data_IF_917463104896
#
_entry.id   IF_917463104896
#
_cell.length_a   1.000
_cell.length_b   1.000
_cell.length_c   1.000
_cell.angle_alpha   90.00
_cell.angle_beta   90.00
_cell.angle_gamma   90.00
#
_symmetry.space_group_name_H-M   'P 1'
#
loop_
_entity.id
_entity.type
_entity.pdbx_description
1 polymer ?
#
# COMPACT_ATOMS: atom_id res chain seq x y z
N UNK A 1 36.70 12.74 -14.51
CA UNK A 1 36.62 12.63 -13.11
C UNK A 1 34.96 13.55 -13.10
N UNK A 2 34.12 12.60 -13.43
CA UNK A 2 32.61 13.21 -13.51
C UNK A 2 32.45 12.98 -11.79
N UNK A 3 31.84 14.49 -11.35
CA UNK A 3 31.50 14.57 -10.40
C UNK A 3 29.64 14.45 -10.12
N UNK A 4 29.42 13.39 -9.53
CA UNK A 4 28.31 13.01 -9.40
C UNK A 4 27.63 13.59 -8.38
N UNK A 5 26.81 14.70 -9.19
CA UNK A 5 26.16 15.82 -8.40
C UNK A 5 25.07 14.45 -7.31
N UNK A 6 25.36 14.91 -5.79
CA UNK A 6 24.63 14.53 -5.19
C UNK A 6 22.68 15.24 -5.33
N UNK A 7 22.10 14.78 -5.90
CA UNK A 7 20.66 15.03 -5.67
C UNK A 7 20.30 15.41 -4.48
N UNK A 8 20.12 16.88 -3.65
CA UNK A 8 19.16 16.79 -2.68
C UNK A 8 18.48 15.88 -2.01
N UNK A 9 17.95 15.38 -0.86
CA UNK A 9 17.26 14.75 -0.82
C UNK A 9 15.78 15.18 -0.59
N UNK A 10 15.10 15.37 -1.33
CA UNK A 10 13.49 15.99 -1.31
C UNK A 10 13.28 15.38 -0.21
N UNK A 11 12.15 16.11 0.83
CA UNK A 11 12.04 15.57 1.85
C UNK A 11 10.56 14.31 1.05
N UNK A 12 10.14 13.48 1.91
CA UNK A 12 9.33 12.78 1.74
C UNK A 12 7.77 13.26 1.36
N UNK A 13 7.33 12.96 -0.02
CA UNK A 13 6.09 13.73 -0.61
C UNK A 13 4.65 13.70 0.10
N UNK A 14 4.01 15.03 0.22
CA UNK A 14 2.99 15.11 1.15
C UNK A 14 1.87 15.78 0.31
N UNK A 15 0.61 15.63 0.77
CA UNK A 15 -0.08 16.24 0.40
C UNK A 15 -0.44 17.71 0.82
N UNK A 16 -0.45 18.57 -0.20
CA UNK A 16 -0.86 19.96 -0.32
C UNK A 16 -1.94 20.48 0.79
N UNK A 17 -1.65 21.09 1.59
CA UNK A 17 -2.30 21.62 2.75
C UNK A 17 -2.67 23.10 2.96
N UNK A 18 -3.25 23.55 1.93
CA UNK A 18 -3.11 25.02 1.60
C UNK A 18 -3.38 26.09 3.13
N UNK A 19 -2.30 26.84 3.36
CA UNK A 19 -2.35 27.46 4.65
C UNK A 19 -2.81 28.53 4.77
N UNK A 20 -3.32 29.39 3.26
CA UNK A 20 -3.73 30.49 3.35
C UNK A 20 -4.24 30.82 1.91
N UNK A 21 -5.28 31.50 1.31
CA UNK A 21 -6.07 31.60 -0.14
C UNK A 21 -5.16 31.86 -1.04
N UNK A 22 -4.20 32.23 -0.91
CA UNK A 22 -2.86 32.73 -2.26
C UNK A 22 -1.96 31.52 -1.85
N UNK A 23 -1.98 30.91 -2.50
CA UNK A 23 -0.72 29.49 -2.72
C UNK A 23 0.28 30.20 -3.82
N UNK A 24 1.86 29.67 -2.99
CA UNK A 24 2.91 30.56 -4.22
C UNK A 24 3.26 29.41 -4.96
N UNK A 25 2.15 28.35 -5.54
CA UNK A 25 2.34 27.96 -6.80
C UNK A 25 1.31 27.98 -7.64
N UNK A 26 0.99 29.32 -8.05
CA UNK A 26 0.03 29.25 -9.05
C UNK A 26 0.12 29.11 -10.42
N UNK A 27 1.13 28.46 -10.58
CA UNK A 27 1.28 27.64 -11.90
C UNK A 27 0.62 26.19 -11.96
N UNK A 28 0.48 25.63 -10.47
CA UNK A 28 0.17 24.08 -10.80
C UNK A 28 -1.26 24.00 -10.15
N UNK A 29 -2.11 23.12 -10.83
CA UNK A 29 -3.53 23.02 -10.06
C UNK A 29 -3.53 21.78 -9.10
N UNK A 30 -3.85 21.98 -8.07
CA UNK A 30 -4.40 20.97 -6.96
C UNK A 30 -5.82 20.26 -6.58
N UNK A 31 -5.85 19.40 -6.84
CA UNK A 31 -6.98 18.31 -6.64
C UNK A 31 -7.25 17.56 -5.36
N UNK A 32 -7.58 17.49 -4.53
CA UNK A 32 -7.74 16.78 -2.96
C UNK A 32 -5.94 16.58 -2.44
N UNK A 33 -5.25 17.90 -2.84
CA UNK A 33 -4.10 17.72 -2.23
C UNK A 33 -2.89 17.28 -2.97
N UNK A 34 -3.49 16.56 -4.32
CA UNK A 34 -2.33 16.14 -5.21
C UNK A 34 -2.56 17.09 -6.40
N UNK A 35 -1.43 17.27 -6.72
CA UNK A 35 -0.90 18.13 -7.97
C UNK A 35 -1.18 17.34 -9.09
N UNK A 36 -2.16 18.08 -9.96
CA UNK A 36 -2.93 17.73 -11.54
C UNK A 36 -2.20 18.29 -12.49
N UNK A 37 -1.09 17.42 -13.15
CA UNK A 37 -0.36 18.28 -14.08
C UNK A 37 -0.06 16.98 -15.54
N UNK A 38 -0.56 17.52 -17.20
CA UNK A 38 -0.29 17.07 -17.87
C UNK A 38 1.14 16.23 -18.41
N UNK A 39 1.48 15.58 -18.49
CA UNK A 39 2.56 14.96 -19.39
C UNK A 39 2.15 14.47 -20.20
N UNK A 40 3.58 14.79 -21.76
CA UNK A 40 3.57 13.50 -22.66
C UNK A 40 3.82 12.36 -22.43
N UNK A 41 3.29 11.89 -23.14
CA UNK A 41 2.97 10.04 -22.60
C UNK A 41 4.62 9.07 -23.25
N UNK A 42 5.25 9.99 -24.34
CA UNK A 42 6.74 9.65 -24.12
C UNK A 42 7.99 9.80 -22.74
N UNK A 43 7.29 10.68 -22.27
CA UNK A 43 8.05 11.60 -21.24
C UNK A 43 7.20 10.79 -19.46
N UNK A 44 6.57 9.83 -19.69
CA UNK A 44 6.62 9.31 -19.04
C UNK A 44 6.57 7.67 -19.08
N UNK A 45 6.81 6.67 -17.82
CA UNK A 45 7.36 5.11 -18.03
C UNK A 45 6.24 4.62 -16.82
N UNK A 46 5.46 3.59 -17.55
CA UNK A 46 4.73 2.78 -16.65
C UNK A 46 5.56 2.30 -15.61
N UNK A 47 5.11 2.06 -14.26
CA UNK A 47 5.85 1.70 -12.68
C UNK A 47 4.82 0.01 -12.77
N UNK A 48 5.21 -1.08 -12.47
CA UNK A 48 4.16 -2.06 -12.02
C UNK A 48 4.42 -2.09 -10.47
N UNK A 49 5.54 -1.83 -10.07
CA UNK A 49 5.79 -1.55 -8.56
C UNK A 49 6.16 0.21 -7.76
N UNK A 50 5.82 0.67 -6.76
CA UNK A 50 6.17 1.90 -6.42
C UNK A 50 6.79 2.07 -5.01
N UNK A 51 7.91 2.82 -4.44
CA UNK A 51 8.19 2.57 -3.16
C UNK A 51 6.95 2.93 -2.68
N UNK A 52 6.73 2.40 -1.36
CA UNK A 52 6.24 2.44 -0.09
C UNK A 52 5.46 3.95 0.28
N UNK A 53 6.74 5.09 0.42
CA UNK A 53 6.64 5.70 0.79
C UNK A 53 5.56 7.03 0.04
N UNK A 54 5.47 6.62 -1.18
CA UNK A 54 5.05 7.22 -1.54
C UNK A 54 3.26 6.82 -2.09
N UNK A 55 3.10 6.05 -1.60
CA UNK A 55 1.57 5.75 -1.54
C UNK A 55 0.63 5.98 -0.61
N UNK A 56 0.87 6.55 0.85
CA UNK A 56 0.14 6.84 1.49
C UNK A 56 -0.38 8.32 1.17
N UNK A 57 0.41 9.01 0.48
CA UNK A 57 -0.46 10.14 0.46
C UNK A 57 -1.40 10.32 -0.86
N UNK A 58 -1.61 9.12 -1.56
CA UNK A 58 -2.71 9.13 -2.81
C UNK A 58 -3.53 8.54 -1.92
N UNK A 59 -3.57 7.35 -1.04
CA UNK A 59 -4.80 6.66 -0.22
C UNK A 59 -5.36 7.93 0.74
N UNK A 60 -4.50 8.81 1.33
CA UNK A 60 -4.89 9.91 2.27
C UNK A 60 -5.79 10.84 1.44
N UNK A 61 -5.53 11.15 0.04
CA UNK A 61 -5.79 11.97 -0.92
C UNK A 61 -7.96 11.90 -1.12
N UNK A 62 -7.99 10.38 -0.86
CA UNK A 62 -9.54 10.07 -0.91
C UNK A 62 -9.70 10.68 -2.44
N UNK A 63 -9.15 10.90 -3.43
CA UNK A 63 -9.14 11.36 -4.66
C UNK A 63 -9.87 10.73 -5.67
N UNK A 64 -10.93 10.42 -5.80
CA UNK A 64 -11.57 9.58 -7.10
C UNK A 64 -10.81 8.68 -8.16
N UNK A 65 -9.98 9.55 -8.78
CA UNK A 65 -8.68 8.93 -9.52
C UNK A 65 -7.94 7.97 -9.63
N UNK A 66 -8.16 8.15 -8.00
CA UNK A 66 -6.85 7.18 -7.46
C UNK A 66 -7.50 6.03 -7.02
N UNK A 67 -8.95 5.95 -6.81
CA UNK A 67 -9.61 4.52 -6.62
C UNK A 67 -10.09 3.93 -7.70
N UNK A 68 -9.82 4.57 -8.86
CA UNK A 68 -10.11 3.77 -10.06
C UNK A 68 -9.09 3.71 -11.05
N UNK A 69 -7.54 4.52 -10.64
CA UNK A 69 -6.37 3.98 -11.28
C UNK A 69 -6.29 2.87 -10.81
N UNK A 70 -5.58 2.24 -11.99
CA UNK A 70 -4.68 1.17 -11.33
C UNK A 70 -3.13 1.35 -11.02
N UNK A 71 -3.18 1.65 -9.43
CA UNK A 71 -1.83 2.00 -8.65
C UNK A 71 -1.01 0.72 -9.09
N UNK A 72 0.22 0.99 -8.77
CA UNK A 72 1.62 0.05 -8.88
C UNK A 72 1.70 -0.38 -7.86
N UNK A 73 2.13 -1.33 -7.01
CA UNK A 73 2.37 -2.16 -5.99
C UNK A 73 3.00 -1.59 -4.97
N UNK A 74 3.24 -1.37 -4.09
CA UNK A 74 4.01 -1.19 -2.85
C UNK A 74 5.35 -1.99 -2.71
N UNK A 75 6.80 -1.95 -2.76
CA UNK A 75 7.42 -2.55 -2.93
C UNK A 75 7.47 -3.29 -1.80
N UNK A 76 6.76 -2.78 -0.59
CA UNK A 76 6.87 -3.62 0.74
C UNK A 76 6.02 -4.56 0.92
N UNK A 77 4.83 -4.73 -0.43
CA UNK A 77 3.67 -5.85 -0.42
C UNK A 77 4.19 -6.97 -1.06
N UNK A 78 3.98 -8.04 -0.55
CA UNK A 78 5.06 -9.08 -1.07
C UNK A 78 4.17 -10.23 -0.76
N UNK A 79 3.75 -11.22 -1.42
CA UNK A 79 2.75 -12.42 -1.59
C UNK A 79 3.47 -13.45 -1.95
N UNK A 80 3.25 -14.51 -1.27
CA UNK A 80 4.17 -16.04 -1.85
C UNK A 80 2.74 -16.57 -2.40
N UNK A 81 3.38 -17.20 -3.67
CA UNK A 81 2.56 -18.38 -3.88
C UNK A 81 2.18 -19.58 -2.58
N UNK A 82 0.68 -19.86 -2.32
CA UNK A 82 0.43 -20.73 -1.58
C UNK A 82 0.16 -19.94 -0.11
N UNK A 83 0.29 -18.82 0.22
CA UNK A 83 0.14 -17.21 1.29
C UNK A 83 -1.41 -18.16 1.09
N UNK A 84 -1.64 -18.18 2.66
CA UNK A 84 -3.42 -17.80 2.65
C UNK A 84 -3.82 -16.12 2.93
N UNK A 85 -4.24 -15.22 1.84
CA UNK A 85 -5.29 -14.42 2.43
C UNK A 85 -6.34 -13.92 2.48
N UNK A 86 -6.69 -12.78 3.23
CA UNK A 86 -7.98 -12.31 2.94
C UNK A 86 -8.30 -11.47 1.76
N UNK A 87 -9.57 -12.15 0.82
CA UNK A 87 -9.73 -11.12 0.34
C UNK A 87 -11.02 -10.32 0.40
N UNK A 88 -10.81 -8.93 -0.12
CA UNK A 88 -11.83 -7.91 -0.35
C UNK A 88 -12.37 -7.71 -1.56
N UNK A 89 -13.44 -8.37 -1.90
CA UNK A 89 -14.28 -8.30 -3.09
C UNK A 89 -15.34 -6.95 -2.96
N UNK A 90 -14.96 -5.64 -3.71
CA UNK A 90 -15.76 -4.32 -3.87
C UNK A 90 -17.44 -5.17 -4.12
N UNK A 91 -17.63 -5.97 -4.94
CA UNK A 91 -18.99 -6.77 -5.31
C UNK A 91 -19.33 -7.35 -4.59
N UNK A 92 -18.77 -7.96 -3.59
CA UNK A 92 -19.56 -8.76 -2.03
C UNK A 92 -18.92 -8.68 -1.19
N UNK A 93 -19.63 -7.43 -0.14
CA UNK A 93 -19.15 -7.39 0.88
C UNK A 93 -18.81 -8.34 1.94
N UNK A 94 -17.66 -8.52 2.30
CA UNK A 94 -17.54 -9.40 3.31
C UNK A 94 -15.72 -9.95 3.21
N UNK A 95 -14.69 -10.31 4.26
CA UNK A 95 -13.44 -11.18 3.79
C UNK A 95 -13.87 -12.42 3.58
N UNK A 96 -13.43 -12.43 2.54
CA UNK A 96 -12.90 -14.09 2.29
C UNK A 96 -11.84 -14.96 2.00
N UNK A 97 -11.73 -15.88 2.98
CA UNK A 97 -10.44 -16.19 2.48
C UNK A 97 -10.09 -17.27 1.67
N UNK A 98 -8.44 -17.09 0.96
CA UNK A 98 -8.28 -17.98 0.03
C UNK A 98 -6.79 -18.39 -0.10
N UNK A 99 -6.13 -18.71 -1.01
CA UNK A 99 -5.09 -19.57 -0.98
C UNK A 99 -4.32 -18.66 -2.71
N UNK A 100 -3.22 -17.91 -2.39
CA UNK A 100 -2.40 -17.85 -4.12
C UNK A 100 -2.12 -18.58 -4.77
N UNK A 101 -2.78 -18.72 -5.42
CA UNK A 101 -2.48 -19.90 -6.82
C UNK A 101 -1.49 -19.87 -7.52
N UNK A 102 -1.33 -18.38 -8.34
CA UNK A 102 -0.41 -17.49 -9.56
C UNK A 102 -0.54 -15.94 -8.86
N UNK A 103 0.79 -15.68 -9.82
CA UNK A 103 0.40 -14.29 -9.68
C UNK A 103 0.71 -13.72 -11.35
N UNK A 104 -0.36 -13.10 -12.20
CA UNK A 104 -0.08 -13.05 -13.12
C UNK A 104 0.84 -11.47 -13.70
N UNK A 105 1.70 -11.66 -14.36
CA UNK A 105 2.21 -10.01 -14.52
C UNK A 105 2.52 -9.77 -16.42
N UNK A 106 1.23 -10.08 -16.74
CA UNK A 106 1.27 -10.24 -18.15
C UNK A 106 1.80 -8.58 -18.29
N UNK A 107 2.76 -8.33 -19.00
CA UNK A 107 2.80 -7.16 -19.84
C UNK A 107 1.71 -5.65 -20.48
N UNK A 108 0.67 -7.12 -20.98
CA UNK A 108 -0.23 -7.08 -22.02
C UNK A 108 -1.10 -5.38 -21.18
N UNK A 109 -1.09 -5.87 -19.90
CA UNK A 109 -1.90 -5.47 -19.04
C UNK A 109 -1.22 -3.98 -18.49
N UNK A 110 -0.12 -4.30 -18.49
CA UNK A 110 0.60 -3.74 -16.81
C UNK A 110 0.13 -3.21 -15.84
N UNK A 111 -0.31 -4.28 -15.11
CA UNK A 111 -0.78 -4.58 -14.36
C UNK A 111 -0.68 -5.95 -13.46
N UNK A 112 -0.36 -6.16 -12.16
CA UNK A 112 -0.39 -7.39 -11.29
C UNK A 112 -1.80 -7.22 -10.92
N UNK A 113 -1.99 -9.09 -11.25
CA UNK A 113 -3.01 -9.23 -10.33
C UNK A 113 -2.62 -11.01 -10.08
N UNK A 114 -3.50 -11.23 -8.87
CA UNK A 114 -2.82 -12.37 -8.11
C UNK A 114 -4.59 -13.43 -8.54
N UNK A 115 -3.74 -14.64 -8.94
CA UNK A 115 -5.23 -15.45 -9.06
C UNK A 115 -5.10 -16.12 -7.60
N UNK A 116 -6.41 -16.05 -7.45
CA UNK A 116 -6.78 -16.57 -5.49
C UNK A 116 -7.89 -17.78 -5.75
N UNK A 117 -7.40 -18.71 -5.15
CA UNK A 117 -8.56 -19.82 -5.19
C UNK A 117 -9.20 -19.85 -3.86
N UNK A 118 -10.38 -19.24 -3.98
CA UNK A 118 -11.36 -19.14 -2.52
C UNK A 118 -12.38 -20.42 -2.28
N UNK A 119 -12.58 -20.87 -1.20
CA UNK A 119 -13.85 -21.49 -1.36
C UNK A 119 -15.35 -21.63 -1.84
N UNK A 120 -14.98 -20.37 -2.05
CA UNK A 120 -16.81 -20.10 -1.84
C UNK A 120 -17.10 -19.42 -3.91
N UNK A 121 -15.98 -19.12 -4.57
CA UNK A 121 -15.99 -18.54 -5.71
C UNK A 121 -14.98 -19.07 -6.62
N UNK A 122 -13.80 -20.56 -6.02
CA UNK A 122 -13.24 -21.23 -6.80
C UNK A 122 -11.57 -20.19 -7.08
N UNK A 123 -11.22 -20.49 -8.63
CA UNK A 123 -9.76 -19.52 -8.74
C UNK A 123 -10.30 -18.01 -9.12
N UNK A 124 -9.89 -16.89 -9.26
CA UNK A 124 -10.79 -15.78 -9.81
C UNK A 124 -8.72 -14.68 -9.90
N UNK A 125 -8.74 -13.83 -10.73
CA UNK A 125 -7.82 -13.15 -10.48
C UNK A 125 -8.30 -11.86 -9.43
N UNK A 126 -7.34 -10.98 -8.30
CA UNK A 126 -7.66 -10.19 -7.90
C UNK A 126 -6.73 -9.36 -8.04
N UNK A 127 -6.77 -7.55 -7.84
CA UNK A 127 -5.91 -6.61 -7.77
C UNK A 127 -4.96 -6.78 -6.00
N UNK A 128 -3.97 -6.76 -5.91
CA UNK A 128 -2.96 -6.89 -5.16
C UNK A 128 -4.08 -6.29 -3.59
N UNK A 129 -4.58 -5.17 -4.01
CA UNK A 129 -5.25 -3.96 -2.97
C UNK A 129 -6.50 -4.34 -2.67
N UNK A 130 -7.34 -5.73 -3.34
CA UNK A 130 -7.87 -6.17 -2.79
C UNK A 130 -7.55 -7.90 -1.96
N UNK A 131 -6.52 -7.58 -0.99
CA UNK A 131 -5.43 -8.61 -0.53
C UNK A 131 -5.40 -8.06 0.64
N UNK A 132 -5.90 -9.10 1.86
CA UNK A 132 -4.51 -8.49 3.09
C UNK A 132 -4.21 -9.64 3.32
N UNK A 133 -3.00 -9.72 4.20
CA UNK A 133 -2.56 -11.04 4.92
C UNK A 133 -3.03 -11.40 5.93
N UNK A 134 -3.13 -12.78 6.60
CA UNK A 134 -4.28 -13.36 7.16
C UNK A 134 -2.94 -13.30 8.43
N UNK A 135 -3.42 -12.46 9.58
CA UNK A 135 -2.92 -12.22 10.66
C UNK A 135 -3.78 -12.11 12.28
N UNK A 136 -3.25 -13.37 12.71
CA UNK A 136 -3.92 -14.11 14.27
C UNK A 136 -3.01 -13.66 15.16
N UNK A 137 -3.74 -13.67 16.38
CA UNK A 137 -3.40 -13.54 17.91
C UNK A 137 -2.47 -14.40 17.97
N UNK A 138 -1.31 -14.26 18.29
CA UNK A 138 -0.01 -15.20 18.75
C UNK A 138 0.55 -15.45 17.44
N UNK A 139 0.99 -14.50 16.27
CA UNK A 139 1.34 -14.54 15.36
C UNK A 139 2.55 -13.87 15.51
N UNK A 140 3.91 -14.11 15.23
CA UNK A 140 5.29 -13.10 15.88
C UNK A 140 5.21 -12.64 14.04
N UNK A 141 5.16 -11.32 14.28
CA UNK A 141 5.10 -9.95 12.89
C UNK A 141 6.40 -9.15 12.88
N UNK A 142 6.59 -8.48 11.94
CA UNK A 142 7.34 -7.57 11.87
C UNK A 142 6.86 -5.79 11.01
N UNK A 143 6.97 -5.14 11.90
CA UNK A 143 6.28 -3.94 10.56
C UNK A 143 7.13 -3.68 9.86
N UNK A 144 6.79 -3.63 8.49
CA UNK A 144 7.54 -3.20 7.42
C UNK A 144 7.45 -1.89 7.12
N UNK A 145 6.11 -0.87 7.39
CA UNK A 145 6.26 -0.12 6.40
C UNK A 145 5.57 1.10 7.93
N UNK A 146 5.76 2.43 7.55
CA UNK A 146 5.44 3.62 8.38
C UNK A 146 6.28 4.01 9.86
N UNK A 147 5.66 4.79 10.67
CA UNK A 147 6.76 5.03 11.57
C UNK A 147 7.46 4.03 12.81
N UNK A 148 6.92 2.84 12.88
CA UNK A 148 7.14 2.21 13.41
C UNK A 148 8.01 0.65 12.75
N UNK A 149 7.94 1.13 11.06
CA UNK A 149 9.01 0.00 10.74
C UNK A 149 10.16 -0.61 11.31
N UNK A 150 10.35 -1.80 11.07
CA UNK A 150 11.50 -2.60 11.63
C UNK A 150 10.80 -3.18 13.51
N UNK A 151 10.28 -2.48 13.94
CA UNK A 151 9.71 -3.42 15.33
C UNK A 151 9.31 -4.68 14.90
N UNK A 152 9.41 -5.65 15.78
CA UNK A 152 8.49 -7.03 15.73
C UNK A 152 8.38 -7.54 16.81
N UNK A 153 7.19 -8.40 16.96
CA UNK A 153 6.83 -8.55 18.44
C UNK A 153 6.05 -9.47 18.35
N UNK A 154 4.64 -9.95 19.17
CA UNK A 154 3.91 -11.20 18.80
C UNK A 154 2.33 -10.18 18.98
N UNK A 155 1.25 -10.42 17.73
CA UNK A 155 0.04 -10.17 17.62
C UNK A 155 -0.73 -10.55 19.08
N UNK A 156 -1.17 -9.37 19.83
CA UNK A 156 -2.05 -9.23 21.04
C UNK A 156 -3.71 -9.54 20.66
N UNK A 157 -3.95 -8.33 20.13
CA UNK A 157 -4.99 -8.66 19.40
C UNK A 157 -5.41 -7.75 17.95
N UNK A 158 -6.49 -7.83 17.70
CA UNK A 158 -6.92 -7.80 16.36
C UNK A 158 -8.17 -7.23 16.22
N UNK A 159 -8.38 -5.93 15.53
CA UNK A 159 -10.10 -5.58 15.22
C UNK A 159 -9.31 -5.23 13.30
N UNK A 160 -10.67 -4.88 13.28
CA UNK A 160 -11.06 -4.39 11.59
C UNK A 160 -10.13 -4.25 11.00
N UNK A 161 -9.22 -2.94 11.36
CA UNK A 161 -8.23 -2.51 11.05
C UNK A 161 -6.99 -1.98 11.92
N UNK A 162 -6.79 -2.67 13.01
CA UNK A 162 -5.74 -1.97 14.08
C UNK A 162 -5.68 -3.64 13.79
N UNK A 163 -4.40 -3.21 14.27
CA UNK A 163 -3.52 -4.70 15.03
C UNK A 163 -2.69 -4.72 16.07
N UNK A 164 -2.51 -5.00 17.07
CA UNK A 164 -1.70 -4.35 18.32
C UNK A 164 -0.70 -5.92 18.64
N UNK A 165 0.80 -5.10 18.71
CA UNK A 165 1.64 -6.02 18.60
C UNK A 165 2.47 -5.79 20.11
N UNK A 166 2.39 -6.62 20.96
CA UNK A 166 3.75 -6.77 22.29
C UNK A 166 5.21 -6.92 21.67
N UNK A 167 5.16 -5.92 21.84
CA UNK A 167 6.93 -6.02 21.85
C UNK A 167 7.54 -7.79 22.48
N UNK A 168 9.02 -7.97 21.79
CA UNK A 168 9.51 -9.51 21.84
C UNK A 168 10.84 -8.81 22.87
N UNK A 169 10.88 -7.89 23.29
CA UNK A 169 12.12 -7.21 24.20
C UNK A 169 10.89 -7.32 25.40
N UNK A 170 11.54 -7.40 26.49
CA UNK A 170 10.86 -7.31 27.71
C UNK A 170 11.32 -5.63 28.18
N UNK A 171 10.29 -4.80 27.43
CA UNK A 171 10.09 -3.49 28.49
C UNK A 171 8.85 -3.56 29.13
N UNK A 172 8.70 -3.37 30.20
CA UNK A 172 7.27 -3.77 30.60
C UNK A 172 6.14 -2.83 30.22
N UNK A 173 6.03 -2.43 29.53
CA UNK A 173 4.67 -1.82 28.27
C UNK A 173 5.87 -0.79 27.20
N UNK A 174 5.93 -0.59 25.95
CA UNK A 174 4.04 -0.14 25.29
C UNK A 174 3.47 -1.39 24.24
N UNK A 175 2.47 -1.92 24.12
CA UNK A 175 1.89 -2.26 23.29
C UNK A 175 1.49 -1.35 22.19
N UNK A 176 1.76 -1.61 21.31
CA UNK A 176 1.37 -0.76 19.67
C UNK A 176 0.37 -0.99 18.85
N UNK A 177 -0.40 -0.16 18.70
CA UNK A 177 -1.78 -0.80 17.57
C UNK A 177 -1.48 0.39 16.29
N UNK A 178 -1.80 -0.53 15.29
CA UNK A 178 -1.89 0.33 14.05
C UNK A 178 -2.58 -0.46 12.65
N UNK A 179 -2.36 0.78 11.99
CA UNK A 179 -3.25 0.62 11.12
C UNK A 179 -2.79 -0.43 9.74
N UNK A 180 -3.27 -1.59 8.97
CA UNK A 180 -2.76 -2.18 8.53
C UNK A 180 -3.57 -2.51 6.80
N UNK A 181 -4.38 -1.86 7.01
CA UNK A 181 -4.87 -1.19 5.44
C UNK A 181 -3.92 -0.85 4.21
#
# INVERSE_FOLDING_TARGET
KQSRLLMPCLPPPQLFKPKTSESPYSYLTFEDGLIIKTFHSTNIVSALVIPSELISPFHESQHPLVYHATMPIPTHWQFDIGEVVWVSDSMNPGLTLGKIHAMDTTRVLQQIQFEVDTDKYGIRSYSPFDLLKVVQPGDYVSIVVGEQAGKTGFVVSRNETLLTIAPSCFAVNPVSTFSYT
#
